data_IF_771718887774
#
_entry.id   IF_771718887774
#
_cell.length_a   1.000
_cell.length_b   1.000
_cell.length_c   1.000
_cell.angle_alpha   90.00
_cell.angle_beta   90.00
_cell.angle_gamma   90.00
#
_symmetry.space_group_name_H-M   'P 1'
#
loop_
_entity.id
_entity.type
_entity.pdbx_description
1 polymer ?
#
# COMPACT_ATOMS: atom_id res chain seq x y z
N UNK A 1 14.10 5.37 12.83
CA UNK A 1 15.09 6.58 12.38
C UNK A 1 15.46 7.47 13.68
N UNK A 2 14.80 7.25 14.73
CA UNK A 2 15.11 8.04 16.13
C UNK A 2 16.34 8.45 16.42
N UNK A 3 17.13 6.94 16.18
CA UNK A 3 18.65 7.47 16.46
C UNK A 3 19.70 8.17 15.35
N UNK A 4 19.14 8.67 14.46
CA UNK A 4 19.90 8.86 13.20
C UNK A 4 19.70 10.59 13.12
N UNK A 5 18.40 11.13 13.72
CA UNK A 5 17.96 12.53 13.60
C UNK A 5 17.92 13.35 15.08
N UNK A 6 17.70 14.71 14.96
CA UNK A 6 18.00 15.37 16.17
C UNK A 6 16.01 15.14 16.60
N UNK A 7 15.15 15.24 15.55
CA UNK A 7 13.49 15.03 16.13
C UNK A 7 12.90 13.99 15.09
N UNK A 8 12.03 13.57 15.70
CA UNK A 8 11.41 13.07 14.86
C UNK A 8 9.84 13.20 15.06
N UNK A 9 9.22 13.81 13.82
CA UNK A 9 7.33 14.29 13.77
C UNK A 9 7.04 12.82 12.89
N UNK A 10 6.01 12.88 13.31
CA UNK A 10 4.48 12.09 12.79
C UNK A 10 3.36 13.46 12.32
N UNK A 11 3.00 13.21 11.26
CA UNK A 11 1.63 14.35 10.94
C UNK A 11 0.44 13.89 11.57
N UNK A 12 -0.60 14.38 10.94
CA UNK A 12 -2.08 14.14 11.13
C UNK A 12 -2.46 12.90 9.95
N UNK A 13 -1.60 12.88 9.06
CA UNK A 13 -1.89 11.47 8.12
C UNK A 13 -1.72 9.75 8.38
N UNK A 14 -0.25 10.11 9.54
CA UNK A 14 0.58 9.03 9.65
C UNK A 14 1.84 9.18 9.10
N UNK A 15 2.47 10.02 8.30
CA UNK A 15 3.54 10.62 7.80
C UNK A 15 4.62 10.59 9.16
N UNK A 16 5.62 10.18 8.97
CA UNK A 16 6.96 9.81 9.80
C UNK A 16 8.62 10.82 9.19
N UNK A 17 8.74 11.46 9.62
CA UNK A 17 9.93 11.95 9.33
C UNK A 17 10.71 12.67 10.26
N UNK A 18 12.36 12.45 9.71
CA UNK A 18 12.95 12.85 11.09
C UNK A 18 13.84 14.13 10.34
N UNK A 19 14.04 15.01 11.30
CA UNK A 19 14.53 16.23 11.02
C UNK A 19 16.26 16.44 11.21
N UNK A 20 16.82 16.83 10.80
CA UNK A 20 18.47 17.00 11.13
C UNK A 20 18.38 18.28 10.83
N UNK A 21 18.89 18.95 11.71
CA UNK A 21 18.90 20.57 11.90
C UNK A 21 20.06 21.03 11.17
N UNK A 22 20.34 22.02 10.44
CA UNK A 22 21.40 22.75 10.48
C UNK A 22 21.92 23.39 11.49
N UNK A 23 23.50 23.54 12.06
CA UNK A 23 23.75 24.86 12.63
C UNK A 23 23.74 26.09 12.02
N UNK A 24 23.57 26.23 11.00
CA UNK A 24 23.66 27.62 10.45
C UNK A 24 22.17 28.13 10.19
N UNK A 25 22.05 29.45 11.26
CA UNK A 25 21.00 30.46 10.77
C UNK A 25 20.35 30.71 9.84
N UNK A 26 18.93 30.41 9.77
CA UNK A 26 18.31 30.77 8.35
C UNK A 26 18.73 30.60 7.10
N UNK A 27 18.66 29.08 7.00
CA UNK A 27 19.17 27.97 6.25
C UNK A 27 18.03 27.14 5.30
N UNK A 28 18.10 26.76 3.92
CA UNK A 28 17.44 26.32 3.37
C UNK A 28 16.91 25.27 3.91
N UNK A 29 15.45 24.37 3.89
CA UNK A 29 14.94 23.43 4.23
C UNK A 29 14.94 22.07 3.07
N UNK A 30 15.57 21.11 3.04
CA UNK A 30 15.49 20.03 1.66
C UNK A 30 14.30 19.14 2.51
N UNK A 31 13.36 18.75 1.52
CA UNK A 31 12.74 17.75 2.20
C UNK A 31 12.80 16.54 0.93
N UNK A 32 13.25 15.34 1.64
CA UNK A 32 13.80 13.95 0.98
C UNK A 32 12.34 13.31 1.48
N UNK A 33 11.29 12.76 0.82
CA UNK A 33 10.07 11.86 0.82
C UNK A 33 10.08 10.59 0.04
N UNK A 34 9.16 9.39 0.28
CA UNK A 34 8.78 8.35 -0.37
C UNK A 34 7.59 8.08 0.27
N UNK A 35 7.01 7.05 0.00
CA UNK A 35 5.98 6.71 0.37
C UNK A 35 5.44 5.47 1.14
N UNK A 36 5.09 4.97 2.05
CA UNK A 36 4.85 3.91 2.66
C UNK A 36 3.59 3.06 2.32
N UNK A 37 2.85 3.57 1.83
CA UNK A 37 1.37 2.71 1.37
C UNK A 37 1.64 1.81 0.05
N UNK A 38 1.04 1.13 -0.08
CA UNK A 38 1.32 0.07 -1.30
C UNK A 38 -0.50 -0.04 -1.64
N UNK A 39 -0.58 -0.17 -3.20
CA UNK A 39 -1.79 -0.42 -3.62
C UNK A 39 -2.66 -1.90 -2.91
N UNK A 40 -3.94 -1.61 -3.44
CA UNK A 40 -4.33 -2.46 -2.79
C UNK A 40 -6.22 -1.96 -3.22
N UNK A 41 -7.24 -2.91 -1.61
CA UNK A 41 -8.43 -2.98 -2.11
C UNK A 41 -9.12 -2.56 -0.74
N UNK A 42 -9.84 -1.99 -0.80
CA UNK A 42 -11.09 -1.86 0.57
C UNK A 42 -12.51 -2.45 0.31
N UNK A 43 -12.88 -2.78 1.09
CA UNK A 43 -14.31 -3.52 0.97
C UNK A 43 -15.47 -2.60 1.26
N UNK A 44 -16.54 -2.92 -0.17
CA UNK A 44 -16.96 -1.70 -0.14
C UNK A 44 -18.56 -2.62 0.11
N UNK A 45 -18.90 -3.79 0.11
CA UNK A 45 -19.71 -4.13 0.21
C UNK A 45 -19.67 -6.04 0.30
N UNK A 46 -20.60 -6.23 1.57
CA UNK A 46 -20.41 -8.06 1.58
C UNK A 46 -21.38 -8.43 1.05
N UNK A 47 -21.54 -9.54 -0.35
CA UNK A 47 -22.77 -9.70 -0.73
C UNK A 47 -23.27 -10.69 0.35
N UNK A 48 -24.61 -11.00 -0.17
CA UNK A 48 -25.80 -12.05 0.29
C UNK A 48 -25.22 -13.76 0.45
N UNK A 49 -24.10 -13.88 -0.95
CA UNK A 49 -23.16 -15.11 -0.73
C UNK A 49 -22.19 -14.89 0.21
N UNK A 50 -21.49 -14.26 0.88
CA UNK A 50 -20.67 -14.03 1.05
C UNK A 50 -19.26 -13.20 1.19
N UNK A 51 -19.20 -13.34 -0.72
CA UNK A 51 -18.25 -12.44 -1.29
C UNK A 51 -18.50 -11.38 -1.05
N UNK A 52 -16.73 -10.36 -1.53
CA UNK A 52 -16.97 -9.04 -1.49
C UNK A 52 -17.03 -8.48 -3.07
N UNK A 53 -17.54 -7.02 -2.89
CA UNK A 53 -17.53 -6.16 -3.86
C UNK A 53 -16.43 -5.07 -3.18
N UNK A 54 -15.54 -4.63 -4.12
CA UNK A 54 -14.12 -3.71 -3.43
C UNK A 54 -14.13 -2.21 -4.46
N UNK A 55 -13.51 -1.20 -3.91
CA UNK A 55 -12.88 -0.40 -4.50
C UNK A 55 -11.25 -0.20 -4.19
N UNK A 56 -10.77 0.05 -5.62
CA UNK A 56 -9.60 0.49 -5.75
C UNK A 56 -8.84 0.93 -4.54
N UNK A 57 -7.63 1.10 -3.39
CA UNK A 57 -6.92 2.26 -3.13
C UNK A 57 -5.59 1.85 -4.70
N UNK A 58 -5.14 2.87 -5.11
CA UNK A 58 -3.96 2.83 -5.97
C UNK A 58 -4.76 2.88 -7.64
N UNK A 59 -3.49 2.90 -8.49
CA UNK A 59 -4.41 2.23 -9.70
C UNK A 59 -3.78 1.00 -10.09
N UNK A 60 -4.74 -0.48 -10.58
CA UNK A 60 -5.03 -1.55 -10.67
C UNK A 60 -5.11 -2.00 -12.55
N UNK A 61 -4.11 -2.29 -13.06
CA UNK A 61 -4.48 -3.28 -14.13
C UNK A 61 -5.27 -4.32 -13.76
N UNK A 62 -6.34 -4.81 -14.35
CA UNK A 62 -7.33 -5.49 -14.22
C UNK A 62 -7.09 -7.36 -14.43
N UNK A 63 -6.17 -6.62 -15.19
CA UNK A 63 -5.85 -8.35 -15.83
C UNK A 63 -5.13 -8.59 -15.03
N UNK A 64 -4.53 -8.12 -13.78
CA UNK A 64 -3.09 -8.70 -12.98
C UNK A 64 -4.28 -9.17 -11.48
N UNK A 65 -5.78 -8.82 -11.82
CA UNK A 65 -6.16 -9.03 -10.45
C UNK A 65 -6.63 -10.23 -10.25
N UNK A 66 -7.03 -10.57 -11.32
CA UNK A 66 -8.09 -12.05 -11.66
C UNK A 66 -7.32 -13.23 -11.53
N UNK A 67 -7.76 -13.95 -10.61
CA UNK A 67 -7.37 -15.52 -10.04
C UNK A 67 -6.20 -15.17 -8.85
N UNK A 68 -5.78 -14.42 -8.19
CA UNK A 68 -4.91 -14.21 -7.47
C UNK A 68 -5.22 -14.22 -6.36
N UNK A 69 -3.99 -14.32 -5.24
CA UNK A 69 -4.37 -14.03 -3.82
C UNK A 69 -3.97 -13.16 -2.87
N UNK A 70 -4.63 -12.95 -2.19
CA UNK A 70 -4.63 -11.67 -1.06
C UNK A 70 -4.81 -12.13 0.58
N UNK A 71 -4.21 -11.08 1.07
CA UNK A 71 -4.82 -11.09 2.80
C UNK A 71 -6.28 -9.81 2.34
N UNK A 72 -6.83 -10.10 3.26
CA UNK A 72 -7.65 -9.65 4.42
C UNK A 72 -7.25 -8.99 5.86
N UNK A 73 -7.24 -7.54 5.59
CA UNK A 73 -6.84 -7.50 7.27
C UNK A 73 -8.18 -6.79 7.80
N UNK A 74 -8.74 -7.01 8.83
CA UNK A 74 -9.95 -6.11 9.75
C UNK A 74 -9.12 -5.47 10.37
N UNK A 75 -10.07 -4.40 10.48
CA UNK A 75 -9.98 -3.49 11.85
C UNK A 75 -9.54 -3.98 12.92
N UNK A 76 -9.44 -4.93 13.61
CA UNK A 76 -9.29 -5.60 15.12
C UNK A 76 -8.07 -6.67 14.97
N UNK A 77 -7.55 -6.61 13.91
CA UNK A 77 -6.15 -7.40 13.46
C UNK A 77 -6.05 -8.71 13.16
N UNK A 78 -7.16 -9.14 12.79
CA UNK A 78 -7.32 -10.46 12.40
C UNK A 78 -6.73 -10.07 10.35
N UNK A 79 -6.28 -11.36 10.27
CA UNK A 79 -6.41 -11.59 8.89
C UNK A 79 -6.68 -13.17 8.12
N UNK A 80 -6.97 -12.64 7.06
CA UNK A 80 -7.90 -13.79 6.42
C UNK A 80 -7.24 -13.74 4.86
N UNK A 81 -7.24 -15.50 4.12
CA UNK A 81 -6.78 -15.43 2.56
C UNK A 81 -7.88 -14.94 2.20
N UNK A 82 -7.55 -14.68 0.72
CA UNK A 82 -8.65 -13.96 -0.13
C UNK A 82 -8.45 -14.46 -1.60
N UNK A 83 -9.15 -14.88 -2.47
CA UNK A 83 -8.61 -15.01 -3.66
C UNK A 83 -9.78 -14.64 -4.55
N UNK A 84 -9.25 -13.54 -5.49
CA UNK A 84 -9.85 -12.84 -6.77
C UNK A 84 -10.31 -14.12 -7.45
N UNK A 85 -11.96 -13.81 -8.15
CA UNK A 85 -12.72 -14.57 -9.02
C UNK A 85 -12.03 -14.52 -10.65
N UNK A 86 -12.19 -14.84 -11.21
CA UNK A 86 -12.17 -15.22 -12.66
C UNK A 86 -13.42 -15.93 -13.28
N UNK A 87 -13.66 -14.91 -14.98
CA UNK A 87 -14.31 -15.33 -15.68
C UNK A 87 -14.02 -16.32 -16.54
N UNK A 88 -14.46 -17.94 -16.31
CA UNK A 88 -14.13 -18.56 -17.57
C UNK A 88 -14.25 -18.46 -19.00
N UNK A 89 -13.00 -18.73 -19.95
CA UNK A 89 -13.39 -18.61 -21.12
C UNK A 89 -14.47 -18.73 -21.55
N UNK A 90 -14.99 -20.34 -21.49
CA UNK A 90 -16.62 -20.53 -21.97
C UNK A 90 -17.60 -19.45 -21.87
N UNK A 91 -17.32 -19.28 -20.81
CA UNK A 91 -18.63 -18.12 -20.45
C UNK A 91 -18.39 -16.66 -20.79
N UNK A 92 -17.05 -16.47 -21.84
CA UNK A 92 -16.76 -15.26 -22.14
C UNK A 92 -17.10 -15.31 -23.82
N UNK A 93 -16.89 -16.58 -24.58
CA UNK A 93 -17.49 -16.71 -25.54
C UNK A 93 -19.50 -17.06 -26.02
N UNK A 94 -19.84 -17.38 -24.94
CA UNK A 94 -20.99 -17.65 -24.94
C UNK A 94 -21.40 -16.03 -24.72
N UNK A 95 -21.38 -14.91 -24.36
CA UNK A 95 -21.87 -13.55 -24.28
C UNK A 95 -21.74 -13.20 -26.08
N UNK A 96 -21.26 -13.80 -27.39
CA UNK A 96 -21.05 -13.17 -28.50
C UNK A 96 -20.92 -11.80 -28.78
N UNK A 97 -19.92 -11.56 -27.58
CA UNK A 97 -19.56 -9.56 -28.05
C UNK A 97 -18.05 -10.25 -28.08
N UNK A 98 -16.90 -8.93 -28.55
CA UNK A 98 -15.67 -9.13 -28.41
C UNK A 98 -15.14 -9.27 -26.91
N UNK A 99 -13.89 -9.24 -26.48
CA UNK A 99 -13.94 -10.04 -24.90
C UNK A 99 -13.54 -8.27 -24.62
N UNK A 100 -14.48 -7.62 -23.67
CA UNK A 100 -14.14 -6.59 -23.15
C UNK A 100 -13.00 -6.63 -21.77
N UNK A 101 -12.06 -6.05 -21.44
CA UNK A 101 -11.59 -6.17 -20.38
C UNK A 101 -12.45 -5.99 -19.53
N UNK A 102 -12.34 -6.84 -17.96
CA UNK A 102 -13.17 -6.71 -17.03
C UNK A 102 -13.39 -5.54 -16.10
N UNK A 103 -13.94 -4.73 -15.19
CA UNK A 103 -13.25 -3.94 -14.25
C UNK A 103 -13.02 -4.63 -13.16
N UNK A 104 -12.46 -4.33 -12.59
CA UNK A 104 -12.03 -4.41 -10.81
C UNK A 104 -13.15 -4.64 -10.14
N UNK A 105 -14.48 -3.60 -10.89
CA UNK A 105 -15.53 -3.57 -9.78
C UNK A 105 -16.41 -4.55 -10.28
N UNK A 106 -15.90 -5.34 -11.21
CA UNK A 106 -16.58 -6.61 -11.91
C UNK A 106 -16.16 -7.94 -10.66
N UNK A 107 -15.00 -7.68 -10.52
CA UNK A 107 -14.23 -9.03 -10.00
C UNK A 107 -14.76 -9.72 -8.22
N UNK A 108 -14.74 -10.30 -8.64
CA UNK A 108 -15.68 -10.58 -6.94
C UNK A 108 -13.96 -11.39 -6.48
N UNK A 109 -14.39 -11.19 -4.62
CA UNK A 109 -13.25 -11.71 -3.96
C UNK A 109 -13.68 -12.43 -2.83
N UNK A 110 -13.22 -13.46 -2.26
CA UNK A 110 -13.46 -14.94 -1.58
C UNK A 110 -12.80 -15.04 -0.64
N UNK A 111 -13.44 -15.03 0.61
CA UNK A 111 -12.29 -15.09 1.74
C UNK A 111 -13.14 -16.49 2.19
N UNK A 112 -14.18 -16.90 1.36
CA UNK A 112 -14.75 -18.80 2.20
C UNK A 112 -15.79 -18.34 2.97
N UNK A 113 -16.14 -17.21 2.98
CA UNK A 113 -17.83 -17.30 3.85
C UNK A 113 -18.82 -17.67 2.71
N UNK A 114 -20.14 -18.16 3.62
CA UNK A 114 -21.42 -18.69 3.30
C UNK A 114 -22.35 -17.74 3.09
N UNK A 115 -22.08 -16.25 3.84
CA UNK A 115 -22.92 -15.24 3.72
C UNK A 115 -22.49 -14.19 4.68
N UNK A 116 -23.01 -13.16 4.57
CA UNK A 116 -22.56 -11.79 5.59
C UNK A 116 -22.55 -11.97 7.00
N UNK A 117 -23.46 -12.74 7.17
CA UNK A 117 -23.55 -12.64 8.62
C UNK A 117 -22.54 -13.51 8.81
N UNK A 118 -21.86 -14.73 8.98
CA UNK A 118 -20.61 -14.94 9.04
C UNK A 118 -19.63 -14.23 9.08
N UNK A 119 -19.58 -13.43 7.77
CA UNK A 119 -18.10 -12.91 7.25
C UNK A 119 -18.17 -11.58 8.28
N UNK A 120 -19.51 -10.96 9.22
CA UNK A 120 -19.65 -9.98 10.41
C UNK A 120 -19.09 -10.91 11.57
N UNK A 121 -19.72 -12.42 11.66
CA UNK A 121 -19.28 -12.93 13.02
C UNK A 121 -17.65 -12.98 12.94
N UNK A 122 -16.93 -12.81 12.42
CA UNK A 122 -15.69 -13.29 11.49
C UNK A 122 -15.22 -11.76 11.86
N UNK A 123 -15.42 -10.52 12.10
CA UNK A 123 -14.94 -9.41 12.44
C UNK A 123 -14.87 -8.66 11.03
N UNK A 124 -15.17 -9.36 10.01
CA UNK A 124 -15.16 -8.39 8.29
C UNK A 124 -16.39 -7.62 8.63
N UNK A 125 -16.34 -6.17 8.11
CA UNK A 125 -16.76 -5.08 7.21
C UNK A 125 -16.84 -4.26 6.38
N UNK A 126 -17.29 -4.10 5.53
CA UNK A 126 -16.71 -2.38 4.64
C UNK A 126 -16.14 -1.53 5.52
N UNK A 127 -14.76 -1.34 4.44
CA UNK A 127 -13.91 -0.56 4.93
C UNK A 127 -12.69 -1.28 5.47
N UNK A 128 -12.75 -2.49 5.44
CA UNK A 128 -11.66 -3.42 6.17
C UNK A 128 -11.20 -3.53 4.75
N UNK A 129 -9.72 -3.93 4.74
CA UNK A 129 -8.22 -3.61 3.38
C UNK A 129 -8.41 -4.82 2.96
N UNK A 130 -7.86 -5.46 1.64
CA UNK A 130 -7.59 -6.37 0.85
C UNK A 130 -6.35 -5.94 0.37
N UNK A 131 -5.36 -6.43 0.56
CA UNK A 131 -3.65 -6.10 -0.08
C UNK A 131 -2.81 -7.36 -1.04
N UNK A 132 -2.24 -7.42 -1.89
CA UNK A 132 -1.63 -8.45 -2.62
C UNK A 132 -1.06 -9.36 -1.52
N UNK A 133 -1.22 -10.68 -1.46
CA UNK A 133 -0.07 -11.86 -0.96
C UNK A 133 0.91 -12.17 -1.86
N UNK A 134 2.15 -11.69 -1.06
CA UNK A 134 3.83 -12.01 -2.04
C UNK A 134 4.55 -12.22 -1.13
N UNK A 135 5.12 -12.56 -0.93
CA UNK A 135 6.41 -13.23 -0.40
C UNK A 135 7.84 -12.64 -0.59
N UNK A 136 8.87 -12.03 0.17
CA UNK A 136 9.83 -11.30 -0.07
C UNK A 136 10.77 -12.81 -0.53
N UNK A 137 11.38 -13.10 -1.54
CA UNK A 137 12.16 -13.74 -2.09
C UNK A 137 13.38 -13.25 -3.24
N UNK A 138 14.75 -14.01 -2.24
CA UNK A 138 15.44 -13.99 -3.43
C UNK A 138 15.73 -14.60 -4.36
N UNK A 139 15.77 -14.25 -5.81
CA UNK A 139 16.25 -15.10 -7.22
C UNK A 139 17.36 -16.43 -6.86
N UNK A 140 16.83 -17.06 -7.98
CA UNK A 140 17.44 -18.21 -7.97
C UNK A 140 19.18 -18.10 -7.83
N UNK A 141 19.90 -16.92 -8.44
CA UNK A 141 21.40 -16.65 -8.76
C UNK A 141 21.67 -15.39 -7.31
N UNK A 142 20.26 -15.36 -6.52
CA UNK A 142 20.55 -14.83 -4.83
C UNK A 142 21.12 -13.36 -5.61
N UNK A 143 21.06 -12.45 -6.49
CA UNK A 143 21.44 -11.50 -7.37
C UNK A 143 20.23 -10.67 -6.91
N UNK A 144 18.80 -11.06 -6.96
CA UNK A 144 18.08 -10.26 -6.94
C UNK A 144 16.92 -10.79 -5.87
N UNK A 145 15.71 -9.49 -5.78
CA UNK A 145 14.83 -9.37 -5.02
C UNK A 145 13.37 -9.84 -5.67
N UNK A 146 12.64 -10.49 -5.03
CA UNK A 146 11.26 -10.59 -5.72
C UNK A 146 10.14 -10.29 -4.30
N UNK A 147 9.63 -8.95 -4.39
CA UNK A 147 8.83 -8.52 -3.67
C UNK A 147 7.78 -7.31 -4.05
N UNK A 148 6.56 -7.35 -3.24
CA UNK A 148 5.69 -6.68 -3.35
C UNK A 148 5.94 -5.50 -2.77
N UNK A 149 5.03 -3.74 -3.45
CA UNK A 149 5.59 -3.11 -2.61
C UNK A 149 6.78 -2.08 -3.03
N UNK A 150 7.45 -2.26 -3.97
CA UNK A 150 8.72 -1.93 -4.09
C UNK A 150 8.21 -0.40 -4.70
N UNK A 151 7.53 0.01 -5.00
CA UNK A 151 6.58 1.71 -5.12
C UNK A 151 5.52 1.39 -3.58
N UNK A 152 6.69 2.00 -2.74
CA UNK A 152 7.43 2.57 -2.91
C UNK A 152 8.65 2.63 -1.96
N UNK A 153 8.61 1.34 -0.86
CA UNK A 153 9.34 0.49 0.25
C UNK A 153 10.55 1.27 0.23
N UNK A 154 10.83 0.96 -1.22
CA UNK A 154 11.89 1.24 -2.25
C UNK A 154 12.92 2.65 -1.58
N UNK A 155 12.21 3.79 -1.58
CA UNK A 155 12.58 4.83 -1.37
C UNK A 155 12.84 5.11 0.20
N UNK A 156 11.66 4.55 0.60
CA UNK A 156 11.99 4.72 2.02
C UNK A 156 13.40 4.17 2.69
N UNK A 157 13.77 2.86 2.09
CA UNK A 157 14.94 2.29 2.19
C UNK A 157 16.25 3.23 2.38
N UNK A 158 15.97 4.15 0.85
CA UNK A 158 16.81 5.14 0.35
C UNK A 158 17.08 6.29 1.47
N UNK A 159 16.17 6.84 1.97
CA UNK A 159 15.85 7.37 3.11
C UNK A 159 17.25 7.57 4.05
N UNK A 160 16.53 5.97 5.01
CA UNK A 160 17.01 5.58 5.88
C UNK A 160 18.55 4.90 5.30
N UNK A 161 18.97 5.11 4.61
CA UNK A 161 20.49 4.97 4.15
C UNK A 161 21.48 6.42 4.26
N UNK A 162 20.22 7.22 3.59
CA UNK A 162 20.59 8.63 3.89
C UNK A 162 21.08 8.97 4.82
N UNK A 163 20.15 9.04 5.36
CA UNK A 163 19.83 9.45 7.25
C UNK A 163 21.30 9.09 7.75
N UNK A 164 21.49 7.39 7.65
CA UNK A 164 22.82 6.44 8.33
C UNK A 164 23.91 7.61 7.70
N UNK A 165 24.24 7.53 6.74
CA UNK A 165 25.31 8.36 6.50
C UNK A 165 25.82 9.72 6.28
N UNK A 166 24.60 10.33 6.73
CA UNK A 166 24.75 12.12 7.04
C UNK A 166 24.62 12.14 9.00
N UNK A 167 24.47 11.19 9.55
CA UNK A 167 23.99 11.44 10.92
C UNK A 167 24.85 12.14 11.67
N UNK A 168 26.11 11.82 11.01
CA UNK A 168 27.58 12.63 11.55
C UNK A 168 28.15 13.47 11.65
N UNK A 169 27.20 14.07 10.02
CA UNK A 169 27.84 14.93 9.60
C UNK A 169 27.02 16.47 9.93
N UNK A 170 27.70 17.56 10.10
CA UNK A 170 27.54 18.95 9.63
C UNK A 170 26.90 19.14 8.39
N UNK A 171 25.43 19.35 8.70
CA UNK A 171 24.51 20.01 6.82
C UNK A 171 24.69 21.70 7.56
N UNK A 172 24.96 22.00 5.92
CA UNK A 172 24.57 23.74 5.68
C UNK A 172 23.11 23.97 5.49
N UNK A 173 22.48 22.78 5.28
CA UNK A 173 20.78 22.81 5.25
C UNK A 173 19.95 22.00 6.33
N UNK A 174 18.62 22.34 6.60
CA UNK A 174 18.35 21.41 7.47
C UNK A 174 17.47 20.16 6.87
N UNK A 175 17.60 19.42 6.72
CA UNK A 175 16.97 18.10 6.03
C UNK A 175 16.27 17.37 7.06
N UNK A 176 15.19 17.30 5.97
CA UNK A 176 14.05 16.86 6.37
C UNK A 176 13.70 15.71 5.93
N UNK A 177 13.71 14.32 6.21
CA UNK A 177 13.62 13.13 5.37
C UNK A 177 12.74 11.90 5.82
N UNK A 178 11.69 11.40 5.31
CA UNK A 178 11.13 10.66 5.89
C UNK A 178 9.99 9.67 4.70
N UNK A 179 9.03 9.04 5.30
CA UNK A 179 7.81 8.12 4.49
C UNK A 179 6.55 9.05 4.97
N UNK A 180 5.76 9.37 3.77
CA UNK A 180 4.69 9.81 3.51
C UNK A 180 3.21 8.66 3.61
N UNK A 181 2.14 8.49 3.44
CA UNK A 181 1.23 7.66 3.70
C UNK A 181 0.38 8.24 2.60
N UNK A 182 -0.59 7.45 2.14
CA UNK A 182 -2.31 7.68 1.48
C UNK A 182 -1.23 8.50 0.13
N UNK A 183 -0.13 8.15 -0.42
CA UNK A 183 0.50 8.68 -2.12
C UNK A 183 -0.78 7.92 -2.74
N UNK A 184 -0.74 6.62 -3.25
CA UNK A 184 -1.69 5.56 -3.74
C UNK A 184 -3.27 6.32 -4.26
N UNK A 185 -3.56 7.12 -3.16
CA UNK A 185 -4.67 7.31 -2.78
C UNK A 185 -4.57 9.07 -3.35
N UNK A 186 -4.04 9.61 -4.22
CA UNK A 186 -3.59 10.80 -4.86
C UNK A 186 -3.06 12.09 -3.74
N UNK A 187 -1.63 11.32 -3.87
CA UNK A 187 -0.23 11.90 -3.15
C UNK A 187 -0.77 12.94 -2.10
N UNK A 188 -1.85 12.36 -0.89
CA UNK A 188 -2.61 13.06 0.19
C UNK A 188 -1.25 13.57 0.99
N UNK A 189 -0.43 12.44 1.74
CA UNK A 189 0.52 12.39 2.37
C UNK A 189 1.41 13.77 2.20
N UNK A 190 2.08 13.54 0.44
CA UNK A 190 2.90 14.89 -0.09
C UNK A 190 2.58 16.09 0.20
N UNK A 191 1.03 16.32 0.15
CA UNK A 191 0.37 17.60 -0.01
C UNK A 191 0.37 17.98 1.63
N UNK A 192 0.32 17.27 2.72
CA UNK A 192 0.62 17.40 4.04
C UNK A 192 2.15 18.01 4.21
N UNK A 193 3.48 16.84 3.95
CA UNK A 193 4.82 17.29 3.98
C UNK A 193 5.12 18.32 3.42
N UNK A 194 4.25 18.65 2.45
CA UNK A 194 5.22 20.00 1.89
C UNK A 194 4.71 21.44 2.27
N UNK A 195 3.80 21.58 3.24
CA UNK A 195 3.12 22.51 4.04
C UNK A 195 3.96 22.70 5.32
N UNK A 196 5.21 21.75 5.73
CA UNK A 196 5.98 21.91 7.18
C UNK A 196 7.30 23.12 6.87
#
# INVERSE_FOLDING_TARGET
ITPLVDEVQIDGLGGIFGIKHSRAENTPKVLVAAHMDEVGFMIKEIKADGTFRVVELGGWNPLVVSSQRFTLHTRDGRIYPVISGSVPPHFLRASGGAPSLPSVSDIVFDAGFSNQEEANAYGVFPGDVIIPESETILTANQKNVISKAWDNRYGVLMIRELLENVKDQELNNTLIAGANVQEEVGLRGAHVSMSR
#
